data_IF_967007238235
#
_entry.id   IF_967007238235
#
_cell.length_a   1.000
_cell.length_b   1.000
_cell.length_c   1.000
_cell.angle_alpha   90.00
_cell.angle_beta   90.00
_cell.angle_gamma   90.00
#
_symmetry.space_group_name_H-M   'P 1'
#
loop_
_entity.id
_entity.type
_entity.pdbx_description
1 polymer ?
#
# COMPACT_ATOMS: atom_id res chain seq x y z
N UNK A 1 19.23 0.66 -16.88
CA UNK A 1 19.46 0.14 -15.21
C UNK A 1 20.01 1.01 -14.47
N UNK A 2 19.07 1.71 -13.21
CA UNK A 2 19.11 2.37 -12.47
C UNK A 2 19.87 1.90 -10.57
N UNK A 3 19.95 0.70 -10.58
CA UNK A 3 20.12 0.57 -9.22
C UNK A 3 21.40 -1.14 -9.94
N UNK A 4 22.29 -1.66 -9.12
CA UNK A 4 22.87 -3.19 -9.84
C UNK A 4 22.00 -3.69 -9.00
N UNK A 5 21.96 -4.11 -7.81
CA UNK A 5 21.02 -5.21 -7.21
C UNK A 5 20.01 -4.37 -5.76
N UNK A 6 18.49 -5.17 -6.45
CA UNK A 6 18.13 -4.54 -5.44
C UNK A 6 17.43 -6.03 -4.56
N UNK A 7 16.80 -5.23 -2.86
CA UNK A 7 16.20 -6.26 -2.46
C UNK A 7 15.22 -5.67 -2.03
N UNK A 8 14.17 -6.51 -2.70
CA UNK A 8 12.40 -6.69 -2.42
C UNK A 8 12.10 -7.33 -1.44
N UNK A 9 11.61 -6.83 0.02
CA UNK A 9 10.96 -8.11 1.06
C UNK A 9 9.31 -8.69 0.81
N UNK A 10 9.21 -9.53 1.24
CA UNK A 10 7.90 -10.33 1.07
C UNK A 10 7.91 -10.26 -0.66
N UNK A 11 8.96 -11.61 -0.10
CA UNK A 11 9.30 -12.14 -2.34
C UNK A 11 8.13 -13.21 -2.38
N UNK A 12 6.93 -13.47 -1.32
CA UNK A 12 6.54 -14.78 -2.02
C UNK A 12 5.28 -13.99 -1.72
N UNK A 13 5.02 -12.62 -1.86
CA UNK A 13 3.23 -11.94 -1.95
C UNK A 13 3.35 -11.45 -3.33
N UNK A 14 2.12 -11.55 -4.29
CA UNK A 14 1.81 -10.41 -5.35
C UNK A 14 2.33 -9.31 -5.60
N UNK A 15 2.44 -8.60 -4.59
CA UNK A 15 3.09 -7.63 -5.00
C UNK A 15 4.57 -7.26 -5.51
N UNK A 16 5.48 -8.24 -4.17
CA UNK A 16 6.58 -8.19 -4.32
C UNK A 16 6.80 -8.89 -6.31
N UNK A 17 6.41 -9.53 -6.19
CA UNK A 17 6.30 -10.55 -7.68
C UNK A 17 5.97 -9.92 -8.94
N UNK A 18 5.23 -8.30 -8.83
CA UNK A 18 4.64 -7.56 -9.55
C UNK A 18 5.80 -6.57 -9.74
N UNK A 19 6.44 -6.34 -8.58
CA UNK A 19 7.49 -5.41 -8.54
C UNK A 19 8.53 -6.11 -9.49
N UNK A 20 9.28 -7.09 -9.49
CA UNK A 20 10.33 -7.62 -9.29
C UNK A 20 10.08 -7.65 -11.09
N UNK A 21 8.74 -8.33 -11.61
CA UNK A 21 8.32 -7.95 -13.04
C UNK A 21 8.63 -6.98 -13.62
N UNK A 22 8.10 -5.59 -13.08
CA UNK A 22 8.18 -4.39 -13.55
C UNK A 22 9.99 -4.19 -13.68
N UNK A 23 10.35 -4.19 -12.19
CA UNK A 23 11.88 -4.17 -12.49
C UNK A 23 12.82 -4.80 -13.69
N UNK A 24 12.67 -6.21 -14.37
CA UNK A 24 13.26 -6.26 -15.20
C UNK A 24 12.91 -6.21 -16.90
N UNK A 25 11.43 -6.20 -16.66
CA UNK A 25 10.80 -5.35 -17.77
C UNK A 25 11.46 -4.13 -18.22
N UNK A 26 11.31 -3.14 -17.06
CA UNK A 26 12.30 -1.49 -17.17
C UNK A 26 13.78 -1.67 -17.40
N UNK A 27 14.26 -2.70 -17.15
CA UNK A 27 15.79 -2.91 -17.10
C UNK A 27 16.43 -2.23 -16.34
N UNK A 28 15.27 -2.02 -14.91
CA UNK A 28 15.96 -1.19 -14.04
C UNK A 28 17.17 -1.53 -12.83
N UNK A 29 16.83 -2.99 -12.54
CA UNK A 29 17.96 -3.71 -12.66
C UNK A 29 19.01 -4.48 -13.00
N UNK A 30 19.97 -4.95 -12.36
CA UNK A 30 20.73 -5.94 -13.07
C UNK A 30 20.05 -7.57 -12.06
N UNK A 31 20.53 -7.24 -10.75
CA UNK A 31 19.87 -8.59 -9.71
C UNK A 31 19.12 -7.88 -8.92
N UNK A 32 18.14 -9.12 -8.60
CA UNK A 32 17.02 -8.82 -7.51
C UNK A 32 17.56 -10.24 -6.92
N UNK A 33 17.21 -9.90 -5.51
CA UNK A 33 17.21 -10.41 -3.84
C UNK A 33 15.79 -10.26 -3.54
N UNK A 34 15.33 -11.65 -3.31
CA UNK A 34 14.22 -11.32 -2.47
C UNK A 34 14.37 -11.88 -0.77
N UNK A 35 13.46 -11.62 -0.21
CA UNK A 35 13.54 -12.56 0.77
C UNK A 35 12.00 -12.50 1.79
N UNK A 36 11.58 -13.42 2.14
CA UNK A 36 10.59 -13.90 2.91
C UNK A 36 10.60 -14.90 3.92
N UNK A 37 9.28 -14.94 4.61
CA UNK A 37 9.32 -15.28 6.33
C UNK A 37 9.04 -17.04 5.83
N UNK A 38 8.53 -17.00 5.10
CA UNK A 38 8.33 -18.52 4.45
C UNK A 38 9.23 -18.64 3.35
N UNK A 39 9.55 -20.30 3.12
CA UNK A 39 10.59 -21.13 2.45
C UNK A 39 9.77 -21.46 1.13
N UNK A 40 8.93 -21.93 1.26
CA UNK A 40 8.28 -22.24 0.30
C UNK A 40 7.33 -21.47 -0.57
N UNK A 41 7.57 -20.91 -2.12
CA UNK A 41 6.97 -19.87 -2.40
C UNK A 41 7.25 -20.04 -3.59
N UNK A 42 6.77 -19.39 -4.93
CA UNK A 42 7.01 -18.77 -5.98
C UNK A 42 8.43 -17.85 -6.24
N UNK A 43 8.88 -17.04 -5.44
CA UNK A 43 9.80 -16.05 -5.18
C UNK A 43 11.20 -16.74 -6.24
N UNK A 44 11.79 -17.86 -6.35
CA UNK A 44 12.24 -18.10 -6.95
C UNK A 44 12.80 -18.74 -8.63
N UNK A 45 11.56 -18.03 -9.01
CA UNK A 45 10.93 -17.93 -10.21
C UNK A 45 11.27 -16.27 -10.61
N UNK A 46 11.48 -15.95 -9.74
CA UNK A 46 11.79 -13.80 -10.36
C UNK A 46 12.75 -13.50 -9.92
N UNK A 47 13.05 -13.69 -8.74
CA UNK A 47 14.55 -13.27 -8.22
C UNK A 47 15.87 -14.48 -8.33
N UNK A 48 16.88 -13.75 -8.52
CA UNK A 48 17.73 -14.26 -8.73
C UNK A 48 18.54 -15.24 -7.37
N UNK A 49 18.02 -14.72 -5.71
CA UNK A 49 18.31 -15.62 -4.70
C UNK A 49 16.91 -14.98 -3.90
N UNK A 50 16.65 -15.95 -2.90
CA UNK A 50 15.36 -15.41 -2.14
C UNK A 50 16.20 -16.16 -0.60
N UNK A 51 15.97 -15.60 0.55
CA UNK A 51 16.51 -15.65 1.73
C UNK A 51 15.48 -15.61 2.74
N UNK A 52 16.08 -15.85 3.52
CA UNK A 52 14.69 -16.84 4.98
C UNK A 52 15.07 -15.10 5.72
N UNK A 53 14.13 -14.17 6.34
CA UNK A 53 14.03 -13.65 7.19
C UNK A 53 13.05 -14.17 8.35
N UNK A 54 13.50 -14.07 9.59
CA UNK A 54 12.26 -13.71 10.79
C UNK A 54 11.21 -13.04 10.84
N UNK A 55 9.70 -12.85 11.67
CA UNK A 55 9.16 -11.93 11.26
C UNK A 55 9.51 -10.33 12.11
N UNK A 56 8.98 -9.63 11.05
CA UNK A 56 9.58 -7.94 11.51
C UNK A 56 9.34 -7.71 12.77
N UNK A 57 8.24 -8.21 13.37
CA UNK A 57 8.36 -8.05 15.13
C UNK A 57 9.70 -9.20 15.72
N UNK A 58 10.04 -9.82 15.39
CA UNK A 58 11.06 -10.30 16.05
C UNK A 58 12.47 -9.18 16.25
N UNK A 59 13.14 -9.68 17.59
CA UNK A 59 14.26 -9.07 17.28
C UNK A 59 15.24 -8.94 16.56
N UNK A 60 15.47 -10.01 16.07
CA UNK A 60 16.68 -10.57 14.92
C UNK A 60 16.57 -10.08 13.79
N UNK A 61 14.87 -9.39 13.41
CA UNK A 61 14.59 -8.86 11.64
C UNK A 61 15.76 -8.20 11.55
N UNK A 62 15.73 -7.21 12.10
CA UNK A 62 17.03 -6.05 11.24
C UNK A 62 18.58 -6.41 11.40
N UNK A 63 18.83 -6.99 11.99
CA UNK A 63 19.76 -7.52 11.82
C UNK A 63 20.37 -8.78 10.76
N UNK A 64 19.23 -9.55 10.53
CA UNK A 64 19.36 -10.64 9.73
C UNK A 64 19.32 -9.78 8.09
N UNK A 65 18.39 -8.95 8.33
CA UNK A 65 18.34 -7.74 6.94
C UNK A 65 19.48 -6.84 6.91
N UNK A 66 19.96 -6.68 7.51
CA UNK A 66 21.71 -5.88 7.17
C UNK A 66 22.43 -7.25 6.93
N UNK A 67 22.52 -8.33 7.50
CA UNK A 67 23.07 -9.47 6.62
C UNK A 67 23.25 -9.47 5.11
N UNK A 68 21.85 -9.66 5.10
CA UNK A 68 21.28 -9.83 3.67
C UNK A 68 22.03 -8.62 2.70
N UNK A 69 21.63 -7.51 2.98
CA UNK A 69 22.40 -6.59 2.12
C UNK A 69 23.76 -6.14 1.88
N UNK A 70 24.80 -6.61 3.30
CA UNK A 70 25.75 -6.91 3.10
C UNK A 70 26.59 -8.11 2.26
N UNK A 71 25.71 -9.03 2.73
CA UNK A 71 26.26 -10.60 1.26
C UNK A 71 25.92 -10.70 0.28
N UNK A 72 24.85 -9.96 -0.33
CA UNK A 72 24.18 -9.90 -1.68
C UNK A 72 24.80 -8.07 -2.11
N UNK A 73 25.35 -6.98 -1.70
CA UNK A 73 25.65 -6.26 -2.26
C UNK A 73 24.29 -5.13 -2.74
N UNK A 74 23.79 -5.06 -1.68
CA UNK A 74 22.33 -4.40 -1.84
C UNK A 74 22.52 -3.36 -2.45
N UNK A 75 22.21 -2.20 -3.10
CA UNK A 75 22.06 -0.97 -3.21
C UNK A 75 20.50 -0.04 -2.99
N UNK A 76 19.36 -1.10 -3.02
CA UNK A 76 18.18 -0.75 -2.33
C UNK A 76 17.41 -1.70 -1.97
N UNK A 77 16.29 -1.17 -0.88
CA UNK A 77 15.57 -1.96 -0.33
C UNK A 77 14.39 -1.24 -0.56
N UNK A 78 13.18 -2.38 -0.63
CA UNK A 78 12.20 -2.37 -1.30
C UNK A 78 11.07 -2.88 -0.14
N UNK A 79 10.52 -2.02 0.88
CA UNK A 79 9.94 -3.01 2.04
C UNK A 79 8.88 -3.18 1.27
N UNK A 80 7.98 -4.39 1.75
CA UNK A 80 6.93 -4.49 0.79
C UNK A 80 5.69 -4.84 2.22
N UNK A 81 5.87 -5.30 3.01
CA UNK A 81 4.58 -5.21 4.29
C UNK A 81 4.46 -3.85 5.09
N UNK A 82 3.50 -3.85 5.90
CA UNK A 82 3.44 -3.04 6.70
C UNK A 82 3.86 -2.98 8.19
N UNK A 83 4.11 -4.42 8.52
CA UNK A 83 4.58 -4.91 9.75
C UNK A 83 6.53 -4.51 9.34
N UNK A 84 6.93 -4.72 8.20
CA UNK A 84 8.79 -4.29 8.21
C UNK A 84 8.74 -2.75 8.03
N UNK A 85 7.63 -2.19 7.16
CA UNK A 85 7.47 -0.42 7.33
C UNK A 85 7.46 -0.25 8.19
N UNK A 86 6.88 -0.72 9.46
CA UNK A 86 6.52 0.13 10.94
C UNK A 86 7.75 -0.36 11.85
N UNK A 87 8.54 -1.21 11.37
CA UNK A 87 9.86 -1.80 12.41
C UNK A 87 11.09 -0.66 11.79
N UNK A 88 10.97 -0.58 10.39
CA UNK A 88 12.09 0.56 9.89
C UNK A 88 11.53 1.90 10.13
N UNK A 89 10.38 2.05 10.34
CA UNK A 89 9.69 3.41 10.56
C UNK A 89 10.34 3.53 12.66
N UNK A 90 10.28 3.02 13.11
CA UNK A 90 10.48 2.88 14.50
C UNK A 90 11.75 2.65 15.26
N UNK A 91 12.74 2.06 13.92
CA UNK A 91 14.12 2.38 14.05
C UNK A 91 14.53 3.41 13.60
N UNK A 92 13.98 4.34 13.55
CA UNK A 92 14.36 5.40 12.42
C UNK A 92 14.86 5.11 11.14
N UNK A 93 15.14 4.08 10.13
CA UNK A 93 15.58 3.70 8.85
C UNK A 93 14.32 3.54 7.75
N UNK A 94 13.70 4.76 7.81
CA UNK A 94 12.88 5.60 6.54
C UNK A 94 13.72 5.74 5.57
N UNK A 95 14.40 6.59 5.74
CA UNK A 95 15.67 7.48 4.91
C UNK A 95 16.46 6.73 4.38
N UNK A 96 17.07 5.60 5.00
CA UNK A 96 18.19 4.19 4.62
C UNK A 96 18.11 2.98 5.55
N UNK A 97 19.06 2.20 5.18
CA UNK A 97 19.43 1.24 6.26
C UNK A 97 20.65 0.79 5.63
N UNK A 98 21.24 0.67 6.32
CA UNK A 98 22.82 -0.81 6.58
C UNK A 98 23.63 0.20 5.29
N UNK A 99 23.26 1.55 5.27
CA UNK A 99 24.18 2.43 4.07
C UNK A 99 23.45 2.50 2.89
N UNK A 100 22.38 1.54 2.69
CA UNK A 100 21.44 1.63 1.49
C UNK A 100 20.55 2.60 1.36
N UNK A 101 19.50 3.49 0.37
CA UNK A 101 18.48 3.65 0.40
C UNK A 101 16.88 2.65 0.49
N UNK A 102 16.15 3.37 1.14
CA UNK A 102 14.97 2.49 1.81
C UNK A 102 13.83 3.20 1.00
N UNK A 103 12.84 2.23 -0.17
CA UNK A 103 12.23 3.13 -1.18
C UNK A 103 10.73 3.16 -1.01
N UNK A 104 10.12 4.05 -0.10
CA UNK A 104 8.96 4.13 0.58
C UNK A 104 8.34 5.39 0.70
N UNK A 105 6.96 5.74 1.21
CA UNK A 105 6.60 7.33 1.03
C UNK A 105 7.47 7.76 2.82
N UNK A 106 6.91 9.09 2.25
CA UNK A 106 7.39 10.25 3.34
C UNK A 106 7.09 9.71 5.19
N UNK A 107 7.88 9.92 6.22
CA UNK A 107 7.52 9.71 7.19
C UNK A 107 5.88 9.72 7.84
N UNK A 108 5.67 11.15 7.59
CA UNK A 108 3.95 11.43 7.79
C UNK A 108 2.80 10.47 7.08
N UNK A 109 2.97 10.20 5.99
CA UNK A 109 2.49 8.99 5.33
C UNK A 109 2.41 7.75 5.66
N UNK A 110 3.55 7.58 6.28
CA UNK A 110 3.57 5.91 6.42
C UNK A 110 3.09 5.99 8.22
N UNK A 111 3.16 6.88 9.08
CA UNK A 111 2.68 7.08 10.18
C UNK A 111 1.28 7.26 10.29
N UNK A 112 0.76 7.67 9.59
CA UNK A 112 -0.48 8.08 8.89
C UNK A 112 -1.76 6.81 8.86
N UNK A 113 -1.11 6.57 7.58
CA UNK A 113 -1.41 5.02 6.74
C UNK A 113 -1.45 3.66 7.28
N UNK A 114 -0.16 3.75 8.57
CA UNK A 114 -0.42 2.57 9.55
C UNK A 114 -1.18 2.40 10.32
N UNK A 115 -2.27 3.47 10.94
CA UNK A 115 -2.71 3.28 11.69
C UNK A 115 -4.29 4.17 11.41
N UNK A 116 -5.16 3.24 10.96
CA UNK A 116 -6.88 3.66 10.73
C UNK A 116 -7.59 5.24 11.10
N UNK A 117 -7.01 5.23 12.29
CA UNK A 117 -7.80 6.36 13.47
C UNK A 117 -7.10 7.23 12.82
N UNK A 118 -5.46 7.16 12.89
CA UNK A 118 -4.56 8.15 12.65
C UNK A 118 -5.73 9.16 11.35
N UNK A 119 -5.29 7.92 9.97
CA UNK A 119 -6.19 8.45 9.01
C UNK A 119 -6.69 9.01 8.91
N UNK A 120 -8.38 8.73 9.70
CA UNK A 120 -9.50 9.31 9.85
C UNK A 120 -9.03 10.48 10.10
N UNK A 121 -8.10 10.89 11.68
CA UNK A 121 -8.58 11.99 11.70
C UNK A 121 -7.37 13.50 11.57
N UNK A 122 -6.47 12.59 10.24
CA UNK A 122 -6.09 13.82 10.39
C UNK A 122 -6.44 14.23 8.64
N UNK A 123 -7.23 12.99 8.20
CA UNK A 123 -8.21 13.40 6.54
C UNK A 123 -9.29 14.55 7.36
N UNK A 124 -10.01 14.18 8.08
CA UNK A 124 -11.01 14.74 8.76
C UNK A 124 -11.09 16.21 8.91
N UNK A 125 -9.49 16.44 9.65
CA UNK A 125 -9.15 17.83 10.08
C UNK A 125 -8.75 18.99 9.07
N UNK A 126 -8.67 17.83 7.77
CA UNK A 126 -8.20 18.88 6.57
C UNK A 126 -9.45 19.05 5.88
N UNK A 127 -10.60 18.72 6.43
CA UNK A 127 -11.85 18.48 5.67
C UNK A 127 -12.42 17.62 4.59
N UNK A 128 -11.27 16.99 4.63
CA UNK A 128 -11.23 15.56 3.50
C UNK A 128 -12.19 14.66 3.33
N UNK A 129 -13.06 14.15 2.87
CA UNK A 129 -14.04 13.04 2.66
C UNK A 129 -13.67 11.63 3.56
N UNK A 130 -13.75 11.38 4.42
CA UNK A 130 -13.96 10.24 5.26
C UNK A 130 -15.44 9.56 5.90
N UNK A 131 -15.53 8.44 6.35
CA UNK A 131 -16.36 7.89 6.56
C UNK A 131 -15.78 7.81 8.50
N UNK A 132 -17.35 8.20 9.24
CA UNK A 132 -17.28 8.47 10.49
C UNK A 132 -16.80 7.53 11.18
N UNK A 133 -15.65 7.83 12.08
CA UNK A 133 -15.06 6.62 12.92
C UNK A 133 -14.64 6.86 14.56
N UNK A 134 -15.04 5.72 15.20
CA UNK A 134 -15.01 5.83 16.31
C UNK A 134 -13.87 4.67 17.21
N UNK A 135 -13.08 4.67 18.00
CA UNK A 135 -12.51 4.12 18.79
C UNK A 135 -14.01 2.76 19.54
N UNK A 136 -14.02 1.21 19.65
CA UNK A 136 -14.45 0.66 20.26
C UNK A 136 -15.07 0.66 21.63
N UNK A 137 -13.55 0.75 22.37
CA UNK A 137 -13.61 1.18 24.22
C UNK A 137 -14.12 2.44 24.29
N UNK A 138 -14.09 3.18 23.42
CA UNK A 138 -14.08 4.75 23.40
C UNK A 138 -15.38 5.27 23.99
N UNK A 139 -16.33 4.61 22.67
CA UNK A 139 -17.85 5.53 22.24
C UNK A 139 -18.17 4.67 21.62
N UNK A 140 -19.73 3.97 21.33
CA UNK A 140 -20.61 3.19 20.53
C UNK A 140 -20.35 3.74 19.69
N UNK A 141 -20.74 2.99 18.26
CA UNK A 141 -21.48 3.49 16.94
C UNK A 141 -22.06 4.56 16.70
N UNK A 142 -21.96 5.17 15.74
CA UNK A 142 -23.16 6.51 15.53
C UNK A 142 -24.19 5.68 14.63
N UNK A 143 -24.37 5.06 14.23
CA UNK A 143 -25.59 4.57 13.36
C UNK A 143 -25.20 2.91 13.40
N UNK A 144 -26.00 1.96 13.13
CA UNK A 144 -26.36 0.62 12.82
C UNK A 144 -27.00 0.75 10.95
N UNK A 145 -26.97 -0.19 10.84
CA UNK A 145 -25.44 -1.11 10.68
C UNK A 145 -24.37 -0.26 10.47
N UNK A 146 -23.26 -1.06 11.31
CA UNK A 146 -21.48 -0.39 10.70
C UNK A 146 -20.74 -1.45 10.63
N UNK A 147 -19.55 -0.88 10.49
CA UNK A 147 -18.04 -1.93 10.24
C UNK A 147 -17.34 -2.13 11.57
N UNK A 148 -17.05 -2.82 12.21
CA UNK A 148 -16.09 -3.33 12.80
C UNK A 148 -14.96 -3.97 12.47
N UNK A 149 -13.58 -3.34 12.59
CA UNK A 149 -12.12 -3.34 11.98
C UNK A 149 -11.51 -3.29 13.11
N UNK A 150 -10.22 -3.77 12.68
CA UNK A 150 -9.04 -3.38 13.20
C UNK A 150 -8.38 -2.33 13.32
N UNK A 151 -7.72 -1.36 14.05
CA UNK A 151 -7.53 -0.45 14.10
C UNK A 151 -5.92 0.01 12.61
N UNK A 152 -5.41 -1.49 13.33
CA UNK A 152 -4.06 -1.31 12.96
C UNK A 152 -4.04 -3.17 11.83
N UNK A 153 -3.06 -2.86 10.71
CA UNK A 153 -3.13 -4.48 10.25
C UNK A 153 -3.63 -4.28 8.63
N UNK A 154 -3.46 -5.22 7.59
CA UNK A 154 -4.17 -5.14 6.50
C UNK A 154 -4.58 -6.23 6.31
N UNK A 155 -5.13 -6.17 5.02
CA UNK A 155 -5.86 -7.10 4.23
C UNK A 155 -7.34 -7.33 5.04
N UNK A 156 -7.93 -6.55 5.27
CA UNK A 156 -9.65 -6.82 5.94
C UNK A 156 -10.28 -7.64 6.84
N UNK A 157 -8.75 -8.44 7.03
CA UNK A 157 -9.26 -9.59 8.14
C UNK A 157 -9.68 -9.07 9.49
N UNK A 158 -10.62 -9.79 9.51
CA UNK A 158 -11.63 -9.70 10.79
C UNK A 158 -12.36 -8.27 10.93
N UNK A 159 -12.89 -8.17 9.66
CA UNK A 159 -13.57 -7.19 9.24
C UNK A 159 -15.64 -7.78 9.59
N UNK A 160 -15.99 -7.12 10.02
CA UNK A 160 -17.42 -7.55 10.63
C UNK A 160 -18.49 -6.58 10.24
N UNK A 161 -19.60 -6.64 9.54
CA UNK A 161 -20.59 -5.81 9.76
C UNK A 161 -21.16 -6.03 11.07
N UNK A 162 -21.74 -4.81 11.95
CA UNK A 162 -22.58 -4.89 12.93
C UNK A 162 -23.85 -4.37 12.84
N UNK A 163 -25.04 -5.34 13.27
CA UNK A 163 -26.25 -4.75 12.99
C UNK A 163 -27.59 -4.69 14.02
N UNK A 164 -26.56 -5.24 15.25
CA UNK A 164 -27.43 -4.72 16.69
C UNK A 164 -26.56 -4.25 17.90
N UNK A 165 -27.48 -3.88 19.09
CA UNK A 165 -26.79 -3.56 20.22
C UNK A 165 -25.59 -4.72 20.61
N UNK A 166 -26.24 -6.08 20.49
CA UNK A 166 -25.81 -7.00 21.52
C UNK A 166 -24.51 -7.22 21.13
N UNK A 167 -24.25 -7.16 19.72
CA UNK A 167 -23.01 -7.46 18.77
C UNK A 167 -21.89 -6.56 18.98
N UNK A 168 -22.74 -4.80 19.22
CA UNK A 168 -21.73 -3.96 20.02
C UNK A 168 -21.01 -4.07 21.06
N UNK A 169 -21.88 -4.67 22.08
CA UNK A 169 -21.58 -5.09 23.57
C UNK A 169 -20.74 -6.27 23.68
N UNK A 170 -21.08 -7.06 22.67
CA UNK A 170 -20.04 -7.80 22.36
C UNK A 170 -18.48 -7.32 22.38
N UNK A 171 -18.37 -6.69 21.01
CA UNK A 171 -17.51 -6.17 20.53
C UNK A 171 -16.58 -5.06 21.59
N UNK A 172 -17.31 -4.60 22.38
CA UNK A 172 -16.61 -3.49 23.44
C UNK A 172 -15.91 -4.43 24.33
N UNK A 173 -16.39 -5.53 24.73
CA UNK A 173 -15.95 -6.26 25.71
C UNK A 173 -14.70 -7.00 24.79
N UNK A 174 -14.27 -7.66 23.60
CA UNK A 174 -13.77 -8.33 23.22
C UNK A 174 -12.72 -8.09 22.37
N UNK A 175 -12.87 -6.93 21.59
CA UNK A 175 -12.15 -5.56 20.67
C UNK A 175 -12.25 -4.48 20.87
N UNK A 176 -11.65 -3.77 22.50
CA UNK A 176 -11.78 -2.38 22.92
C UNK A 176 -11.00 -1.44 21.69
N UNK A 177 -9.83 -2.09 21.04
CA UNK A 177 -8.89 -1.22 20.40
C UNK A 177 -9.11 -1.04 18.80
N UNK A 178 -9.98 -1.78 18.69
CA UNK A 178 -10.98 -1.83 17.41
C UNK A 178 -11.72 -0.75 16.94
N UNK A 179 -11.64 -0.16 15.58
CA UNK A 179 -13.12 0.85 15.24
C UNK A 179 -14.11 0.08 14.67
N UNK A 180 -15.12 1.28 15.03
CA UNK A 180 -16.67 1.40 14.21
C UNK A 180 -16.19 2.14 13.34
N UNK A 181 -16.97 1.97 12.40
CA UNK A 181 -16.96 2.67 11.17
C UNK A 181 -18.17 2.84 10.30
N UNK A 182 -18.52 3.54 9.74
CA UNK A 182 -19.55 3.94 8.95
C UNK A 182 -19.72 2.93 8.03
N UNK A 183 -20.32 2.35 7.39
CA UNK A 183 -20.57 1.44 6.39
C UNK A 183 -21.19 2.89 4.81
N UNK A 184 -19.94 2.41 4.40
CA UNK A 184 -20.24 3.49 2.95
C UNK A 184 -20.91 2.61 1.79
N UNK A 185 -22.27 3.11 1.28
CA UNK A 185 -22.53 2.33 0.06
C UNK A 185 -23.17 3.72 -1.28
N UNK A 186 -23.10 3.12 -2.26
CA UNK A 186 -23.37 1.29 -2.64
C UNK A 186 -22.18 1.16 -2.43
N UNK A 187 -21.68 -0.64 -3.02
CA UNK A 187 -21.16 -1.34 -2.44
C UNK A 187 -19.99 -1.78 -3.90
N UNK A 188 -20.91 -1.05 -5.04
CA UNK A 188 -19.76 -1.86 -6.19
C UNK A 188 -18.91 -0.12 -6.49
N UNK A 189 -19.04 0.91 -5.61
CA UNK A 189 -18.39 2.01 -6.41
C UNK A 189 -17.83 2.31 -5.28
N UNK A 190 -16.44 0.94 -5.01
CA UNK A 190 -15.08 0.98 -4.59
C UNK A 190 -14.01 1.79 -5.97
N UNK A 191 -13.02 2.31 -4.96
CA UNK A 191 -12.04 2.55 -5.98
C UNK A 191 -11.00 2.40 -5.29
N UNK A 192 -9.46 2.11 -5.59
CA UNK A 192 -8.68 2.13 -5.48
C UNK A 192 -7.07 3.00 -6.43
N UNK A 193 -6.78 3.93 -6.05
CA UNK A 193 -5.96 4.96 -6.23
C UNK A 193 -4.50 4.87 -6.42
N UNK A 194 -3.51 4.84 -7.20
CA UNK A 194 -2.26 5.27 -7.25
C UNK A 194 -2.00 6.66 -7.15
N UNK A 195 -1.76 7.16 -6.15
CA UNK A 195 -1.16 8.44 -5.80
C UNK A 195 0.29 8.86 -5.17
N UNK A 196 0.74 9.41 -6.27
CA UNK A 196 2.32 9.73 -6.25
C UNK A 196 2.65 11.33 -6.04
N UNK A 197 3.30 11.51 -5.30
CA UNK A 197 3.84 13.00 -5.49
C UNK A 197 5.23 13.02 -5.36
N UNK A 198 5.94 13.47 -6.36
CA UNK A 198 7.54 13.59 -6.83
C UNK A 198 7.87 14.62 -5.34
N UNK A 199 9.43 15.01 -5.65
CA UNK A 199 10.49 15.53 -4.36
C UNK A 199 10.14 17.50 -5.12
N UNK A 200 9.64 17.00 -6.30
CA UNK A 200 9.64 18.36 -6.36
C UNK A 200 8.33 19.15 -6.71
N UNK A 201 7.44 18.24 -5.77
CA UNK A 201 5.86 18.73 -5.67
C UNK A 201 4.73 18.21 -6.51
N UNK A 202 5.41 17.60 -7.86
CA UNK A 202 4.32 17.18 -8.47
C UNK A 202 3.56 16.18 -8.85
N UNK A 203 2.27 16.39 -8.51
CA UNK A 203 1.04 15.33 -7.81
C UNK A 203 0.78 14.51 -9.02
N UNK A 204 0.72 13.14 -9.07
CA UNK A 204 -0.16 12.15 -10.05
C UNK A 204 -0.60 11.39 -9.37
N UNK A 205 -1.79 10.53 -10.32
CA UNK A 205 -2.90 9.76 -9.86
C UNK A 205 -3.34 8.91 -11.07
N UNK A 206 -3.68 7.78 -10.76
CA UNK A 206 -4.75 6.99 -11.26
C UNK A 206 -5.76 6.12 -10.59
N UNK A 207 -7.22 6.66 -11.15
CA UNK A 207 -8.23 6.05 -10.23
C UNK A 207 -8.88 4.89 -11.19
N UNK A 208 -9.50 3.59 -10.30
CA UNK A 208 -9.60 2.74 -10.76
C UNK A 208 -10.57 1.84 -9.81
N UNK A 209 -11.61 1.77 -10.61
CA UNK A 209 -12.86 1.52 -10.14
C UNK A 209 -12.44 -0.33 -9.95
N UNK A 210 -12.67 -0.91 -8.87
CA UNK A 210 -12.10 -2.48 -8.68
C UNK A 210 -13.35 -3.26 -8.61
N UNK A 211 -13.21 -4.52 -8.22
CA UNK A 211 -13.81 -5.49 -7.98
C UNK A 211 -12.49 -6.69 -7.44
N UNK A 212 -13.09 -7.26 -6.04
CA UNK A 212 -12.19 -7.67 -5.16
C UNK A 212 -12.45 -9.11 -5.55
N UNK A 213 -11.62 -10.09 -5.78
CA UNK A 213 -11.66 -11.28 -6.02
C UNK A 213 -10.33 -11.97 -5.15
N UNK A 214 -10.59 -12.93 -4.20
CA UNK A 214 -9.78 -13.06 -2.85
C UNK A 214 -8.85 -12.27 -2.26
N UNK A 215 -9.74 -11.30 -2.03
CA UNK A 215 -9.21 -10.22 -1.24
C UNK A 215 -8.09 -8.88 -2.00
N UNK A 216 -7.77 -9.51 -3.21
CA UNK A 216 -6.97 -8.66 -3.95
C UNK A 216 -8.15 -8.22 -5.18
N UNK A 217 -7.55 -7.21 -6.23
CA UNK A 217 -8.10 -6.89 -6.97
C UNK A 217 -8.29 -7.57 -8.48
N UNK A 218 -9.22 -8.11 -8.30
CA UNK A 218 -9.46 -9.38 -9.68
C UNK A 218 -9.55 -8.85 -10.94
N UNK A 219 -10.32 -7.79 -11.01
CA UNK A 219 -10.38 -6.78 -11.88
C UNK A 219 -10.69 -5.10 -12.15
N UNK A 220 -10.71 -4.45 -12.78
CA UNK A 220 -10.61 -3.57 -12.59
C UNK A 220 -11.11 -2.15 -14.18
N UNK A 221 -11.57 -0.97 -13.51
CA UNK A 221 -12.09 -0.41 -14.90
C UNK A 221 -11.15 1.20 -14.50
N UNK A 222 -10.71 1.62 -15.26
CA UNK A 222 -9.98 2.96 -15.38
C UNK A 222 -10.89 4.20 -15.18
N UNK A 223 -10.91 4.89 -14.21
CA UNK A 223 -11.97 5.93 -13.73
C UNK A 223 -11.64 7.19 -14.74
N UNK A 224 -12.91 8.25 -14.53
CA UNK A 224 -12.37 9.52 -14.82
C UNK A 224 -11.86 9.95 -13.71
N UNK A 225 -10.75 10.74 -13.64
CA UNK A 225 -9.70 11.13 -12.10
C UNK A 225 -10.60 12.59 -12.08
N UNK A 226 -11.28 12.74 -12.37
CA UNK A 226 -11.63 14.44 -12.59
C UNK A 226 -12.50 14.55 -11.11
N UNK A 227 -13.61 13.76 -10.80
CA UNK A 227 -14.29 13.79 -9.70
C UNK A 227 -13.86 13.26 -8.16
N UNK A 228 -12.81 13.05 -8.34
CA UNK A 228 -11.67 12.57 -7.07
C UNK A 228 -10.36 13.56 -7.16
N UNK A 229 -9.72 14.06 -7.93
CA UNK A 229 -9.03 15.14 -7.86
C UNK A 229 -8.65 16.05 -6.99
N UNK A 230 -9.72 16.62 -6.54
CA UNK A 230 -9.54 17.70 -5.18
C UNK A 230 -9.59 16.65 -3.86
N UNK A 231 -9.99 15.74 -3.60
CA UNK A 231 -10.10 14.83 -3.03
C UNK A 231 -7.99 14.50 -2.84
N UNK A 232 -7.88 13.62 -3.85
CA UNK A 232 -6.33 13.01 -3.81
C UNK A 232 -5.75 13.88 -4.09
N UNK A 233 -5.56 15.25 -4.15
CA UNK A 233 -4.66 16.10 -4.40
C UNK A 233 -4.70 16.76 -2.79
N UNK A 234 -6.05 17.20 -2.02
CA UNK A 234 -5.91 16.98 -0.42
C UNK A 234 -5.23 16.37 0.54
N UNK A 235 -5.15 14.63 0.41
CA UNK A 235 -4.55 13.70 0.40
C UNK A 235 -3.45 14.34 0.67
N UNK A 236 -2.83 14.15 -0.90
CA UNK A 236 -0.68 14.30 -0.82
C UNK A 236 -0.66 16.20 0.07
N UNK A 237 -1.47 16.78 -0.04
CA UNK A 237 -1.21 18.35 0.73
C UNK A 237 -1.54 17.87 2.25
N UNK A 238 -2.07 16.80 2.59
CA UNK A 238 -2.76 16.42 3.85
C UNK A 238 -1.24 16.22 4.60
N UNK A 239 -0.93 14.71 4.44
CA UNK A 239 0.12 14.38 4.07
C UNK A 239 1.47 14.53 4.10
N UNK A 240 1.88 15.87 3.17
CA UNK A 240 3.06 16.82 2.78
C UNK A 240 3.26 15.32 1.89
N UNK A 241 2.63 14.58 1.38
CA UNK A 241 3.24 13.39 0.49
C UNK A 241 4.81 13.73 0.16
N UNK A 242 5.43 12.81 -0.15
CA UNK A 242 6.57 12.43 -1.22
C UNK A 242 6.62 10.90 -1.14
N UNK A 243 6.68 10.40 -2.85
CA UNK A 243 6.71 8.79 -2.97
C UNK A 243 5.34 8.26 -3.42
N UNK A 244 5.20 7.55 -3.29
CA UNK A 244 3.72 5.93 -3.56
C UNK A 244 3.00 6.03 -2.64
N UNK A 245 1.68 6.16 -2.66
CA UNK A 245 0.72 5.60 -1.46
C UNK A 245 -0.27 4.85 -2.45
N UNK A 246 -1.06 4.30 -1.59
CA UNK A 246 -2.25 3.46 -2.55
C UNK A 246 -3.91 3.92 -1.72
N UNK A 247 -4.34 5.20 -1.92
CA UNK A 247 -5.73 5.46 -1.26
C UNK A 247 -7.09 4.09 -2.28
N UNK A 248 -7.53 3.96 -0.97
CA UNK A 248 -9.44 2.88 -0.91
C UNK A 248 -9.65 4.17 -0.57
N UNK A 249 -11.08 4.31 -1.28
CA UNK A 249 -12.18 4.93 -1.47
C UNK A 249 -13.85 4.45 -2.10
N UNK A 250 -15.01 4.77 -1.66
CA UNK A 250 -15.70 4.56 -1.95
C UNK A 250 -16.88 6.20 -2.25
N UNK A 251 -17.09 5.77 -3.51
CA UNK A 251 -17.75 6.94 -4.27
C UNK A 251 -19.51 7.02 -3.56
N UNK A 252 -19.68 7.73 -2.29
CA UNK A 252 -21.13 7.56 -2.23
C UNK A 252 -21.64 8.72 -2.45
N UNK A 253 -23.12 9.00 -2.20
CA UNK A 253 -24.48 9.88 -2.46
C UNK A 253 -23.87 11.46 -2.14
N UNK A 254 -23.04 11.68 -0.77
CA UNK A 254 -21.77 13.14 -0.24
C UNK A 254 -21.30 13.28 -0.90
N UNK A 255 -20.71 12.07 -1.92
CA UNK A 255 -19.22 12.11 -2.52
C UNK A 255 -18.01 11.03 -2.27
N UNK A 256 -17.19 11.35 -2.52
CA UNK A 256 -15.94 10.26 -2.18
C UNK A 256 -15.52 10.74 -0.93
N UNK A 257 -15.51 9.30 -0.28
CA UNK A 257 -15.00 9.34 0.95
C UNK A 257 -13.77 8.17 1.02
N UNK A 258 -12.99 8.47 1.95
CA UNK A 258 -11.43 7.48 2.00
C UNK A 258 -11.59 6.55 3.42
N UNK A 259 -11.59 5.20 2.88
CA UNK A 259 -11.85 4.47 4.03
C UNK A 259 -10.60 3.57 4.90
N UNK A 260 -9.60 3.37 3.78
CA UNK A 260 -7.91 3.50 4.16
C UNK A 260 -7.25 3.45 3.21
N UNK A 261 -5.27 4.17 3.70
CA UNK A 261 -4.45 4.14 3.14
C UNK A 261 -3.55 3.44 3.44
N UNK A 262 -3.36 2.54 1.66
CA UNK A 262 -1.55 1.86 2.28
C UNK A 262 -0.77 2.85 1.62
N UNK A 263 0.17 3.09 2.99
CA UNK A 263 1.28 3.66 2.68
C UNK A 263 2.49 3.17 1.80
N UNK A 264 2.25 2.32 1.05
CA UNK A 264 2.88 1.37 0.34
C UNK A 264 2.88 0.91 -1.42
N UNK A 265 3.55 0.17 -1.90
CA UNK A 265 2.70 -0.22 -3.22
C UNK A 265 1.72 -1.49 -3.12
N UNK A 266 1.07 -1.35 -3.99
CA UNK A 266 -0.63 -2.21 -3.97
C UNK A 266 -0.50 -3.02 -4.46
N UNK A 267 -1.46 -3.77 -4.95
CA UNK A 267 -2.12 -5.55 -5.68
C UNK A 267 -2.61 -4.69 -6.95
N UNK A 268 -2.51 -3.42 -6.98
CA UNK A 268 -2.84 -2.91 -8.47
C UNK A 268 -1.50 -2.11 -9.20
N UNK A 269 -0.50 -2.59 -8.27
CA UNK A 269 0.71 -1.73 -8.75
C UNK A 269 1.15 -1.80 -10.59
N UNK A 270 1.14 -3.47 -11.05
CA UNK A 270 1.48 -4.15 -12.43
C UNK A 270 0.49 -3.75 -13.13
N UNK A 271 -0.93 -3.44 -12.85
CA UNK A 271 -2.11 -2.59 -13.68
C UNK A 271 -1.91 -1.08 -13.87
N UNK A 272 -1.33 -0.23 -12.97
CA UNK A 272 -1.12 1.13 -13.12
C UNK A 272 0.50 1.17 -13.89
N UNK A 273 1.53 0.10 -13.76
CA UNK A 273 2.32 0.61 -14.54
C UNK A 273 2.53 0.21 -15.84
N UNK A 274 1.72 -0.91 -16.52
CA UNK A 274 0.73 -0.87 -17.95
C UNK A 274 0.10 -0.05 -18.57
N UNK A 275 -0.64 0.87 -17.88
CA UNK A 275 -0.75 2.04 -18.08
C UNK A 275 -0.15 3.89 -17.84
N UNK A 276 0.81 3.14 -17.90
CA UNK A 276 2.00 4.38 -17.89
C UNK A 276 2.30 5.29 -15.97
N UNK A 277 1.60 4.58 -15.38
CA UNK A 277 1.58 5.35 -14.27
C UNK A 277 2.38 4.57 -13.51
N UNK A 278 3.98 4.46 -13.39
CA UNK A 278 5.02 4.09 -12.87
C UNK A 278 5.85 4.36 -11.74
N UNK A 279 4.58 4.38 -10.50
CA UNK A 279 4.75 5.23 -9.24
C UNK A 279 6.26 4.20 -8.91
N UNK A 280 6.69 2.94 -9.00
CA UNK A 280 7.73 2.39 -8.94
C UNK A 280 8.78 2.75 -9.36
N UNK A 281 8.86 2.70 -10.62
CA UNK A 281 10.21 3.27 -11.79
C UNK A 281 10.62 4.51 -10.75
N UNK A 282 9.31 5.31 -10.79
CA UNK A 282 9.90 7.24 -10.22
C UNK A 282 10.13 7.07 -9.45
N UNK A 283 9.72 6.14 -8.45
CA UNK A 283 10.15 6.27 -6.79
C UNK A 283 11.81 6.00 -6.95
N UNK A 284 12.17 4.84 -8.20
CA UNK A 284 13.60 4.31 -8.37
C UNK A 284 14.70 5.56 -8.75
N UNK A 285 13.92 6.20 -9.94
CA UNK A 285 14.46 7.45 -10.36
C UNK A 285 14.94 8.18 -9.41
N UNK A 286 13.66 9.14 -8.67
CA UNK A 286 14.00 10.17 -7.72
C UNK A 286 14.91 9.64 -6.68
N UNK A 287 15.33 8.34 -6.31
CA UNK A 287 15.88 8.06 -4.95
C UNK A 287 17.41 7.97 -5.19
N UNK A 288 18.00 7.89 -6.64
CA UNK A 288 19.36 8.25 -7.41
C UNK A 288 19.27 9.70 -7.56
N UNK A 289 18.58 10.98 -7.73
CA UNK A 289 18.08 12.08 -7.68
C UNK A 289 17.93 12.27 -9.66
N UNK A 290 16.89 11.23 -10.21
CA UNK A 290 17.23 11.36 -11.64
C UNK A 290 15.19 11.99 -11.54
N UNK A 291 15.60 12.62 -12.76
CA UNK A 291 14.37 12.78 -13.24
C UNK A 291 13.32 11.68 -13.83
N UNK A 292 12.38 11.87 -13.21
CA UNK A 292 11.28 11.36 -13.53
C UNK A 292 10.32 11.78 -15.01
N UNK A 293 10.19 11.25 -16.04
CA UNK A 293 9.56 11.45 -17.39
C UNK A 293 8.20 12.10 -16.80
N UNK A 294 7.34 12.64 -18.39
CA UNK A 294 6.26 13.59 -17.89
C UNK A 294 4.90 12.21 -17.99
N UNK A 295 4.18 12.48 -17.11
CA UNK A 295 2.84 11.20 -17.00
C UNK A 295 1.76 12.05 -17.50
N UNK A 296 1.37 10.96 -18.11
CA UNK A 296 -0.27 11.47 -19.21
C UNK A 296 -1.51 10.54 -18.47
N UNK A 297 -2.19 10.83 -18.10
CA UNK A 297 -3.54 10.08 -17.27
C UNK A 297 -4.20 9.09 -18.46
N UNK A 298 -4.43 7.91 -18.15
CA UNK A 298 -5.27 6.92 -19.18
C UNK A 298 -6.01 7.19 -19.66
N UNK A 299 -6.81 6.95 -20.96
CA UNK A 299 -8.04 6.98 -21.01
C UNK A 299 -9.08 6.33 -19.82
N UNK A 300 -10.25 6.81 -19.74
CA UNK A 300 -11.11 6.33 -18.87
C UNK A 300 -11.81 4.67 -19.94
N UNK A 301 -12.14 3.91 -19.20
CA UNK A 301 -13.16 2.60 -19.39
C UNK A 301 -11.98 1.57 -19.90
N UNK A 302 -10.89 1.64 -19.80
CA UNK A 302 -9.98 0.54 -20.42
C UNK A 302 -10.39 -0.76 -19.07
N UNK A 303 -10.16 -1.66 -19.47
CA UNK A 303 -10.69 -2.80 -18.33
C UNK A 303 -9.38 -3.29 -18.51
N UNK A 304 -8.68 -4.21 -17.04
CA UNK A 304 -8.21 -4.42 -16.29
C UNK A 304 -8.60 -6.30 -15.81
N UNK A 305 -7.81 -6.98 -16.01
CA UNK A 305 -8.29 -8.37 -15.60
C UNK A 305 -6.50 -9.30 -14.80
N UNK A 306 -6.94 -9.74 -13.71
CA UNK A 306 -5.79 -10.21 -13.18
C UNK A 306 -5.92 -11.85 -13.86
N UNK A 307 -4.90 -12.30 -14.45
CA UNK A 307 -5.12 -13.71 -14.94
C UNK A 307 -3.75 -14.15 -13.99
N UNK A 308 -4.00 -15.59 -13.64
CA UNK A 308 -3.26 -16.29 -13.19
C UNK A 308 -2.28 -16.86 -14.14
N UNK A 309 -0.95 -17.02 -13.68
CA UNK A 309 -0.18 -17.95 -14.62
C UNK A 309 0.92 -18.95 -13.73
N UNK A 310 1.24 -20.22 -13.95
CA UNK A 310 1.84 -21.26 -13.56
C UNK A 310 3.13 -21.07 -13.50
N UNK A 311 4.07 -21.10 -12.56
CA UNK A 311 5.62 -21.67 -12.52
C UNK A 311 5.86 -22.65 -11.80
N UNK A 312 6.77 -23.24 -12.65
CA UNK A 312 7.68 -24.42 -12.65
C UNK A 312 9.25 -24.44 -11.66
N UNK A 313 9.25 -24.32 -10.76
CA UNK A 313 10.86 -24.53 -9.56
C UNK A 313 11.49 -26.00 -9.79
N UNK A 314 12.79 -26.50 -10.55
CA UNK A 314 12.90 -27.32 -10.39
C UNK A 314 14.37 -27.35 -9.79
#
# INVERSE_FOLDING_TARGET
MIYDTMLITGCAGDIALALARIAREAGAVRRLIGCDVHADHAGPAFFDACELVPRANEGTYLETLKRIVIAHGVDVIVPMSEAEIAVLLAAGHLGGFAGVPVLAANRLAIETGLDKYATFNRLAAHGLGVPWTRIVGEAPPLALPCILKRRRGQGGKDLRLVYTEEEVEIAKQTRPDDLWQELLLPEDQEYTCGLYRSRAGETRMIVLRRRLQGGLTGAAVVADSTPFSPLLHGIADALDLTGSINVQLRLTADGPKVFEINPRFSSTVRFRDKLGFQDFIWSLLESRGLAIGAYRAPSPDIRMYRCADEVIIG
#
